data_IF_523085462811
#
_entry.id   IF_523085462811
#
_cell.length_a   1.000
_cell.length_b   1.000
_cell.length_c   1.000
_cell.angle_alpha   90.00
_cell.angle_beta   90.00
_cell.angle_gamma   90.00
#
_symmetry.space_group_name_H-M   'P 1'
#
loop_
_entity.id
_entity.type
_entity.pdbx_description
1 polymer ?
#
# COMPACT_ATOMS: atom_id res chain seq x y z
N UNK A 1 19.02 -19.73 -11.05
CA UNK A 1 18.53 -19.20 -10.09
C UNK A 1 17.36 -18.65 -10.41
N UNK A 2 16.01 -19.13 -9.27
CA UNK A 2 14.72 -19.54 -9.48
C UNK A 2 14.12 -18.73 -9.51
N UNK A 3 13.05 -18.60 -10.92
CA UNK A 3 12.12 -17.76 -11.43
C UNK A 3 10.75 -17.99 -9.97
N UNK A 4 10.68 -18.85 -9.04
CA UNK A 4 10.12 -19.56 -8.23
C UNK A 4 10.17 -18.67 -7.32
N UNK A 5 11.60 -18.30 -6.43
CA UNK A 5 11.45 -16.74 -5.60
C UNK A 5 11.08 -15.91 -5.85
N UNK A 6 11.17 -15.33 -7.00
CA UNK A 6 10.47 -13.81 -7.19
C UNK A 6 9.50 -13.90 -7.49
N UNK A 7 8.58 -14.66 -7.85
CA UNK A 7 7.04 -15.18 -7.53
C UNK A 7 6.54 -14.82 -6.59
N UNK A 8 7.16 -15.60 -5.61
CA UNK A 8 7.01 -15.70 -4.23
C UNK A 8 6.92 -14.25 -3.59
N UNK A 9 8.06 -13.23 -4.03
CA UNK A 9 8.31 -12.01 -3.27
C UNK A 9 7.35 -10.84 -3.77
N UNK A 10 7.12 -11.09 -5.13
CA UNK A 10 5.82 -10.24 -5.54
C UNK A 10 4.49 -10.39 -5.47
N UNK A 11 4.39 -12.07 -4.69
CA UNK A 11 3.08 -12.76 -4.05
C UNK A 11 2.94 -11.44 -2.76
N UNK A 12 4.08 -11.94 -1.83
CA UNK A 12 4.26 -11.41 -0.70
C UNK A 12 3.76 -9.93 -0.62
N UNK A 13 4.40 -9.49 -1.51
CA UNK A 13 4.08 -7.87 -1.85
C UNK A 13 2.61 -7.57 -2.17
N UNK A 14 1.92 -8.07 -2.47
CA UNK A 14 0.73 -7.79 -3.54
C UNK A 14 -0.19 -8.16 -1.94
N UNK A 15 0.10 -8.98 -1.20
CA UNK A 15 -0.72 -9.67 -0.13
C UNK A 15 -0.44 -8.62 0.98
N UNK A 16 0.52 -7.77 1.46
CA UNK A 16 0.70 -6.54 2.15
C UNK A 16 0.37 -5.82 1.62
N UNK A 17 0.16 -5.34 0.43
CA UNK A 17 -0.58 -3.96 0.02
C UNK A 17 -2.01 -3.92 0.53
N UNK A 18 -2.48 -6.19 0.08
CA UNK A 18 -3.81 -5.72 0.84
C UNK A 18 -4.24 -5.74 2.23
N UNK A 19 -3.35 -6.28 2.61
CA UNK A 19 -3.79 -6.21 4.27
C UNK A 19 -3.65 -4.68 5.04
N UNK A 20 -2.44 -3.83 4.56
CA UNK A 20 -2.78 -2.30 4.58
C UNK A 20 -4.08 -1.85 3.74
N UNK A 21 -4.37 -2.17 2.81
CA UNK A 21 -6.00 -1.35 2.45
C UNK A 21 -6.93 -1.77 3.62
N UNK A 22 -7.11 -3.08 4.20
CA UNK A 22 -7.96 -3.46 5.23
C UNK A 22 -7.81 -2.59 6.04
N UNK A 23 -6.27 -2.04 6.71
CA UNK A 23 -6.11 -2.04 7.75
C UNK A 23 -6.82 -0.43 7.62
N UNK A 24 -6.44 0.13 6.84
CA UNK A 24 -7.30 1.79 6.32
C UNK A 24 -8.41 1.89 6.41
N UNK A 25 -9.25 1.06 5.79
CA UNK A 25 -10.65 0.65 6.01
C UNK A 25 -11.42 0.44 7.38
N UNK A 26 -10.32 -0.18 8.12
CA UNK A 26 -10.65 -0.08 10.10
C UNK A 26 -10.84 0.79 10.47
N UNK A 27 -9.82 1.75 10.11
CA UNK A 27 -9.07 2.95 11.26
C UNK A 27 -10.61 4.28 10.89
N UNK A 28 -10.88 4.18 9.37
CA UNK A 28 -11.88 4.77 8.45
C UNK A 28 -13.23 4.78 9.41
N UNK A 29 -13.90 3.65 9.55
CA UNK A 29 -14.75 2.94 10.25
C UNK A 29 -14.81 3.48 11.43
N UNK A 30 -13.69 3.35 12.22
CA UNK A 30 -13.86 3.76 13.52
C UNK A 30 -13.81 5.24 14.10
N UNK A 31 -13.14 6.21 13.27
CA UNK A 31 -13.47 7.39 12.99
C UNK A 31 -14.82 8.16 12.40
N UNK A 32 -14.95 7.05 11.80
CA UNK A 32 -17.00 7.48 11.80
C UNK A 32 -17.52 6.98 12.79
N UNK A 33 -17.02 6.23 13.68
CA UNK A 33 -18.34 5.70 14.35
C UNK A 33 -17.75 6.03 15.84
N UNK A 34 -16.90 7.17 15.63
CA UNK A 34 -16.44 8.53 17.09
C UNK A 34 -17.09 9.67 16.88
N UNK A 35 -17.18 9.90 15.33
CA UNK A 35 -17.99 11.20 14.94
C UNK A 35 -19.68 10.88 15.32
N UNK A 36 -19.79 9.70 14.60
CA UNK A 36 -21.62 9.65 15.05
C UNK A 36 -21.86 9.55 16.34
N UNK A 37 -21.05 8.96 17.37
CA UNK A 37 -21.15 9.03 18.78
C UNK A 37 -21.20 10.76 19.17
N UNK A 38 -20.04 10.95 18.80
CA UNK A 38 -19.96 12.68 19.01
C UNK A 38 -21.46 13.67 19.24
N UNK A 39 -21.66 13.15 17.85
CA UNK A 39 -23.00 14.03 17.40
C UNK A 39 -24.39 13.29 18.20
N UNK A 40 -24.54 12.13 18.49
CA UNK A 40 -25.59 11.62 19.39
C UNK A 40 -25.31 12.25 20.83
N UNK A 41 -24.23 12.21 21.46
CA UNK A 41 -23.92 12.71 22.51
C UNK A 41 -24.40 14.19 23.49
N UNK A 42 -24.83 14.86 21.86
CA UNK A 42 -25.01 16.84 21.89
C UNK A 42 -23.47 17.12 22.31
N UNK A 43 -21.92 16.51 22.71
CA UNK A 43 -20.90 17.77 23.26
C UNK A 43 -20.83 17.95 21.95
N UNK A 44 -20.70 19.04 21.94
CA UNK A 44 -20.26 20.10 20.29
C UNK A 44 -18.41 19.70 20.58
N UNK A 45 -18.07 18.54 19.73
CA UNK A 45 -16.61 18.71 19.59
C UNK A 45 -15.47 19.22 18.76
N UNK A 46 -16.29 20.13 19.14
CA UNK A 46 -15.51 21.69 18.19
C UNK A 46 -14.46 21.81 19.14
N UNK A 47 -13.21 22.51 18.79
CA UNK A 47 -12.05 23.04 18.68
C UNK A 47 -10.64 21.78 18.57
N UNK A 48 -9.41 22.32 19.39
CA UNK A 48 -8.13 21.55 18.70
C UNK A 48 -8.08 20.61 18.53
N UNK A 49 -9.08 19.57 19.81
CA UNK A 49 -8.46 17.93 19.42
C UNK A 49 -9.41 17.67 18.27
N UNK A 50 -10.39 18.28 17.95
CA UNK A 50 -11.50 17.50 16.55
C UNK A 50 -10.39 18.19 15.12
N UNK A 51 -9.68 19.57 15.34
CA UNK A 51 -9.00 19.90 13.98
C UNK A 51 -8.08 18.59 14.57
N UNK A 52 -7.20 18.05 15.44
CA UNK A 52 -5.55 17.80 15.28
C UNK A 52 -6.17 16.24 15.13
N UNK A 53 -7.42 15.71 15.49
CA UNK A 53 -7.51 14.41 14.82
C UNK A 53 -7.73 14.16 13.29
N UNK A 54 -8.79 15.32 12.49
CA UNK A 54 -8.85 15.75 11.38
C UNK A 54 -7.66 15.88 10.52
N UNK A 55 -6.67 16.52 11.00
CA UNK A 55 -5.43 16.41 10.15
C UNK A 55 -4.20 15.37 10.50
N UNK A 56 -4.25 14.29 11.57
CA UNK A 56 -3.77 13.17 11.53
C UNK A 56 -4.53 12.30 10.98
N UNK A 57 -5.83 12.35 10.82
CA UNK A 57 -6.27 11.60 9.53
C UNK A 57 -6.11 11.74 7.96
N UNK A 58 -6.16 12.93 7.65
CA UNK A 58 -5.75 13.35 6.17
C UNK A 58 -4.04 12.84 6.15
N UNK A 59 -2.95 13.46 7.24
CA UNK A 59 -2.06 13.01 7.04
C UNK A 59 -1.59 11.02 7.00
N UNK A 60 -2.42 10.72 7.09
CA UNK A 60 -2.71 8.73 7.69
C UNK A 60 -3.14 8.73 6.29
N UNK A 61 -4.46 9.09 5.67
CA UNK A 61 -4.56 9.10 4.22
C UNK A 61 -3.39 8.97 3.17
N UNK A 62 -2.79 10.21 3.50
CA UNK A 62 -1.78 10.61 2.31
C UNK A 62 -0.80 9.48 2.01
N UNK A 63 -0.22 8.87 3.52
CA UNK A 63 0.83 8.44 3.46
C UNK A 63 0.48 7.30 3.57
N UNK A 64 -0.81 6.17 3.32
CA UNK A 64 -1.10 5.16 2.80
C UNK A 64 -1.15 4.69 1.46
N UNK A 65 -1.54 6.22 0.91
CA UNK A 65 -1.73 6.58 -0.54
C UNK A 65 -0.45 6.53 -0.89
N UNK A 66 0.98 7.16 -0.85
CA UNK A 66 1.74 7.02 -0.86
C UNK A 66 2.75 5.53 -0.64
N UNK A 67 2.68 4.56 0.23
CA UNK A 67 2.66 3.77 0.61
C UNK A 67 2.00 2.27 -0.57
N UNK A 68 0.66 2.20 -0.89
CA UNK A 68 0.40 1.98 -2.00
C UNK A 68 1.31 2.32 -3.60
N UNK A 69 1.29 3.52 -3.80
CA UNK A 69 1.92 3.76 -4.87
C UNK A 69 3.47 3.56 -5.03
N UNK A 70 4.23 3.50 -3.93
CA UNK A 70 5.76 3.44 -3.47
C UNK A 70 5.42 1.65 -4.14
N UNK A 71 4.97 0.63 -3.50
CA UNK A 71 4.96 -0.39 -3.47
C UNK A 71 4.48 -1.07 -4.70
N UNK A 72 3.55 -0.11 -6.05
CA UNK A 72 3.15 -0.60 -7.04
C UNK A 72 4.43 -0.24 -8.03
N UNK A 73 4.85 0.56 -7.59
CA UNK A 73 6.80 1.06 -8.58
C UNK A 73 7.38 0.02 -8.20
N UNK A 74 7.95 -0.44 -6.86
CA UNK A 74 8.71 -1.34 -6.63
C UNK A 74 8.21 -2.80 -7.26
N UNK A 75 6.87 -2.48 -7.14
CA UNK A 75 6.32 -4.46 -8.09
C UNK A 75 6.90 -3.97 -9.20
N UNK A 76 6.21 -3.16 -10.05
CA UNK A 76 6.48 -2.76 -11.83
C UNK A 76 8.37 -2.71 -11.83
N UNK A 77 9.20 -1.97 -11.29
CA UNK A 77 10.59 -2.10 -11.17
C UNK A 77 11.24 -3.80 -11.49
N UNK A 78 10.88 -4.28 -10.26
CA UNK A 78 10.73 -5.89 -9.77
C UNK A 78 10.68 -6.57 -11.27
N UNK A 79 9.94 -6.46 -11.91
CA UNK A 79 9.11 -7.02 -13.32
C UNK A 79 9.99 -6.65 -14.20
N UNK A 80 10.36 -5.58 -14.40
CA UNK A 80 10.76 -4.85 -15.75
C UNK A 80 12.38 -5.49 -15.70
N UNK A 81 12.76 -5.25 -14.46
CA UNK A 81 14.56 -5.99 -14.32
C UNK A 81 14.54 -7.40 -14.74
N UNK A 82 13.52 -7.97 -14.14
CA UNK A 82 13.53 -9.64 -14.79
C UNK A 82 13.32 -9.61 -16.22
N UNK A 83 12.60 -9.03 -17.29
CA UNK A 83 12.46 -8.98 -18.23
C UNK A 83 13.43 -9.09 -19.34
N UNK A 84 14.42 -7.76 -18.70
CA UNK A 84 15.32 -7.20 -19.30
C UNK A 84 16.66 -8.80 -18.93
N UNK A 85 16.89 -9.65 -17.54
CA UNK A 85 17.78 -10.29 -17.45
C UNK A 85 17.41 -11.23 -18.29
N UNK A 86 16.25 -12.31 -18.05
CA UNK A 86 15.91 -13.03 -18.99
C UNK A 86 15.73 -12.97 -20.62
N UNK A 87 15.31 -11.58 -21.03
CA UNK A 87 16.08 -11.21 -22.50
C UNK A 87 17.62 -11.61 -22.91
N UNK A 88 18.26 -10.78 -21.74
CA UNK A 88 19.72 -10.91 -22.07
C UNK A 88 20.23 -12.33 -22.16
N UNK A 89 19.43 -13.58 -21.27
CA UNK A 89 20.37 -14.34 -20.91
C UNK A 89 19.59 -15.42 -22.74
N UNK A 90 17.91 -15.33 -22.85
CA UNK A 90 17.68 -15.67 -23.93
C UNK A 90 18.55 -15.16 -25.12
N UNK A 91 18.83 -14.56 -25.28
CA UNK A 91 19.78 -13.59 -26.51
C UNK A 91 21.12 -13.95 -26.58
N UNK A 92 22.00 -14.69 -25.41
CA UNK A 92 22.93 -14.82 -25.23
C UNK A 92 23.12 -16.47 -25.54
N UNK A 93 22.22 -17.30 -25.15
CA UNK A 93 21.77 -18.96 -25.75
C UNK A 93 21.48 -18.54 -26.89
N UNK A 94 20.78 -17.79 -27.66
CA UNK A 94 20.64 -18.13 -29.36
C UNK A 94 21.50 -17.59 -30.01
N UNK A 95 22.26 -16.89 -29.74
CA UNK A 95 23.85 -16.54 -29.55
C UNK A 95 25.22 -17.46 -29.89
N UNK A 96 24.93 -18.53 -29.33
CA UNK A 96 25.64 -19.37 -28.95
C UNK A 96 25.49 -20.47 -28.70
N UNK A 97 25.40 -21.83 -29.63
CA UNK A 97 24.92 -23.03 -29.63
C UNK A 97 26.44 -23.87 -29.49
#
# INVERSE_FOLDING_TARGET
MSDGGFRVDLTELDEFVAELKKFVERVDDQVEAIHSKVDELHVNWEGEAATAHHQAHQRWHTGMKDLRDGTSDIAAAARNSHTAFNGVQELHRKMWP
#
